data_IF_115632992723
#
_entry.id   IF_115632992723
#
_cell.length_a   1.000
_cell.length_b   1.000
_cell.length_c   1.000
_cell.angle_alpha   90.00
_cell.angle_beta   90.00
_cell.angle_gamma   90.00
#
_symmetry.space_group_name_H-M   'P 1'
#
loop_
_entity.id
_entity.type
_entity.pdbx_description
1 polymer ?
#
# COMPACT_ATOMS: atom_id res chain seq x y z
N UNK A 1 -40.72 2.46 -46.01
CA UNK A 1 -39.87 3.96 -45.57
C UNK A 1 -38.98 3.73 -44.57
N UNK A 2 -38.32 3.90 -43.94
CA UNK A 2 -37.17 4.40 -42.94
C UNK A 2 -35.91 4.25 -43.22
N UNK A 3 -34.95 5.08 -44.02
CA UNK A 3 -33.27 4.82 -43.69
C UNK A 3 -32.80 5.12 -42.51
N UNK A 4 -32.43 4.37 -41.72
CA UNK A 4 -31.13 5.10 -40.54
C UNK A 4 -29.89 4.58 -41.31
N UNK A 5 -29.13 5.97 -41.23
CA UNK A 5 -27.55 6.48 -41.87
C UNK A 5 -27.12 6.45 -40.64
N UNK A 6 -25.91 6.23 -40.26
CA UNK A 6 -24.29 6.08 -39.39
C UNK A 6 -23.94 5.02 -39.54
N UNK A 7 -22.78 5.45 -40.65
CA UNK A 7 -21.80 6.55 -40.64
C UNK A 7 -20.77 6.44 -39.06
N UNK A 8 -20.11 5.67 -39.11
CA UNK A 8 -18.34 5.29 -38.79
C UNK A 8 -18.72 3.92 -38.11
N UNK A 9 -17.71 3.53 -39.04
CA UNK A 9 -17.28 1.82 -38.48
C UNK A 9 -16.54 1.33 -38.03
N UNK A 10 -16.35 2.09 -36.24
CA UNK A 10 -15.49 1.62 -35.57
C UNK A 10 -15.94 1.05 -34.58
N UNK A 11 -15.80 0.08 -35.16
CA UNK A 11 -15.73 -1.68 -33.80
C UNK A 11 -15.06 -1.28 -32.86
N UNK A 12 -14.98 -0.59 -32.12
CA UNK A 12 -15.06 -1.04 -31.24
C UNK A 12 -14.37 -2.93 -30.72
N UNK A 13 -13.26 -3.12 -30.55
CA UNK A 13 -12.66 -4.15 -30.52
C UNK A 13 -13.31 -4.69 -28.85
N UNK A 14 -14.45 -5.42 -28.66
CA UNK A 14 -14.98 -6.23 -27.76
C UNK A 14 -13.36 -7.11 -26.89
N UNK A 15 -13.12 -6.28 -25.48
CA UNK A 15 -12.08 -6.93 -25.19
C UNK A 15 -12.25 -8.57 -24.70
N UNK A 16 -12.74 -9.50 -25.49
CA UNK A 16 -12.28 -10.85 -25.04
C UNK A 16 -11.28 -11.04 -24.25
N UNK A 17 -11.54 -11.28 -22.89
CA UNK A 17 -10.41 -11.88 -21.78
C UNK A 17 -9.43 -12.63 -21.89
N UNK A 18 -9.50 -12.91 -23.12
CA UNK A 18 -8.11 -14.46 -23.61
C UNK A 18 -7.09 -13.60 -24.04
N UNK A 19 -5.92 -13.10 -23.36
CA UNK A 19 -4.76 -12.72 -24.23
C UNK A 19 -4.06 -14.00 -23.90
N UNK A 20 -3.42 -14.89 -24.92
CA UNK A 20 -2.90 -15.77 -24.89
C UNK A 20 -1.22 -15.38 -24.09
N UNK A 21 -1.51 -16.41 -22.87
CA UNK A 21 -0.05 -16.52 -21.96
C UNK A 21 1.12 -16.52 -22.72
N UNK A 22 1.80 -15.47 -22.89
CA UNK A 22 2.93 -15.74 -23.83
C UNK A 22 3.58 -16.16 -22.87
N UNK A 23 4.42 -17.06 -23.62
CA UNK A 23 5.84 -17.83 -23.34
C UNK A 23 6.81 -16.90 -22.12
N UNK A 24 7.41 -17.92 -21.23
CA UNK A 24 8.32 -17.04 -20.74
C UNK A 24 9.69 -16.53 -21.46
N UNK A 25 9.78 -17.11 -22.29
CA UNK A 25 11.01 -16.67 -23.36
C UNK A 25 10.54 -15.51 -23.98
N UNK A 26 9.33 -15.42 -24.60
CA UNK A 26 8.60 -14.35 -25.75
C UNK A 26 8.55 -13.03 -24.94
N UNK A 27 8.02 -13.37 -23.64
CA UNK A 27 7.77 -12.13 -22.30
C UNK A 27 9.02 -11.25 -22.36
N UNK A 28 10.25 -12.08 -21.98
CA UNK A 28 11.83 -11.58 -21.88
C UNK A 28 11.89 -11.06 -23.07
N UNK A 29 12.19 -11.67 -24.43
CA UNK A 29 12.70 -11.33 -26.06
C UNK A 29 11.81 -9.72 -26.33
N UNK A 30 10.10 -9.63 -25.45
CA UNK A 30 9.74 -8.26 -25.75
C UNK A 30 10.05 -7.30 -25.02
N UNK A 31 10.21 -7.64 -23.81
CA UNK A 31 10.73 -6.55 -22.61
C UNK A 31 12.58 -6.17 -23.10
N UNK A 32 13.13 -6.87 -23.46
CA UNK A 32 14.04 -6.86 -24.14
C UNK A 32 14.27 -5.76 -25.11
N UNK A 33 13.26 -5.72 -25.89
CA UNK A 33 13.39 -4.54 -27.45
C UNK A 33 12.62 -3.81 -27.07
N UNK A 34 11.58 -3.68 -25.84
CA UNK A 34 11.00 -2.34 -25.25
C UNK A 34 11.80 -1.34 -24.67
N UNK A 35 12.95 -2.54 -24.01
CA UNK A 35 14.44 -1.85 -23.51
C UNK A 35 15.12 -0.92 -24.09
N UNK A 36 15.77 -1.41 -25.26
CA UNK A 36 16.35 -1.27 -26.46
C UNK A 36 15.68 0.07 -27.42
N UNK A 37 14.28 -0.20 -27.48
CA UNK A 37 13.27 0.90 -27.82
C UNK A 37 13.69 2.27 -27.20
N UNK A 38 13.54 2.10 -25.78
CA UNK A 38 13.37 2.93 -25.11
C UNK A 38 14.51 3.89 -25.00
N UNK A 39 15.67 3.03 -24.63
CA UNK A 39 16.92 3.38 -24.95
C UNK A 39 17.28 4.14 -26.09
N UNK A 40 17.09 4.03 -26.97
CA UNK A 40 17.31 4.36 -28.62
C UNK A 40 16.05 6.00 -28.65
N UNK A 41 15.00 5.84 -28.36
CA UNK A 41 14.49 7.29 -28.34
C UNK A 41 14.81 8.03 -27.21
N UNK A 42 14.84 7.62 -26.29
CA UNK A 42 16.13 8.86 -24.85
C UNK A 42 17.03 9.31 -25.57
N UNK A 43 18.06 8.33 -26.63
CA UNK A 43 19.30 9.13 -27.42
C UNK A 43 18.94 10.33 -28.15
N UNK A 44 17.81 9.96 -29.18
CA UNK A 44 17.70 10.32 -29.97
C UNK A 44 16.84 12.28 -29.42
N UNK A 45 15.84 11.93 -28.39
CA UNK A 45 15.90 13.27 -28.06
C UNK A 45 17.13 13.98 -27.34
N UNK A 46 18.03 13.23 -26.58
CA UNK A 46 19.38 13.92 -26.21
C UNK A 46 19.72 14.26 -27.12
N UNK A 47 20.01 13.78 -28.34
CA UNK A 47 21.08 14.39 -29.69
C UNK A 47 20.44 15.09 -30.03
N UNK A 48 18.56 15.19 -30.32
CA UNK A 48 18.23 16.25 -30.86
C UNK A 48 18.06 17.39 -29.65
N UNK A 49 17.75 17.51 -28.26
CA UNK A 49 18.22 18.78 -27.98
C UNK A 49 19.78 19.42 -27.61
N UNK A 50 20.72 18.63 -28.02
CA UNK A 50 21.97 18.99 -28.21
C UNK A 50 22.51 19.63 -29.38
N UNK A 51 21.89 19.33 -30.26
CA UNK A 51 21.63 20.14 -31.73
C UNK A 51 20.69 21.37 -31.57
N UNK A 52 19.60 21.71 -30.92
CA UNK A 52 19.17 22.79 -30.49
C UNK A 52 20.08 23.72 -29.79
N UNK A 53 20.81 23.55 -29.07
CA UNK A 53 21.62 24.08 -27.74
C UNK A 53 22.76 24.39 -28.65
N UNK A 54 23.27 23.74 -29.54
CA UNK A 54 23.75 23.92 -30.55
C UNK A 54 23.81 25.37 -31.19
N UNK A 55 22.74 24.88 -32.32
CA UNK A 55 22.01 26.16 -33.26
C UNK A 55 21.91 27.22 -31.80
N UNK A 56 21.51 27.38 -31.07
CA UNK A 56 21.10 28.36 -29.59
C UNK A 56 22.41 29.14 -29.80
N UNK A 57 23.60 28.52 -29.57
CA UNK A 57 24.77 28.80 -29.54
C UNK A 57 25.66 29.63 -30.78
N UNK A 58 25.33 28.95 -31.58
CA UNK A 58 25.58 29.54 -33.35
C UNK A 58 25.14 31.12 -33.32
N UNK A 59 23.57 31.51 -32.66
CA UNK A 59 22.65 32.32 -32.50
C UNK A 59 23.03 33.32 -31.71
N UNK A 60 23.59 33.06 -30.57
CA UNK A 60 24.06 34.15 -29.32
C UNK A 60 26.16 34.37 -29.78
N UNK A 61 26.70 33.83 -31.11
CA UNK A 61 27.56 34.83 -31.17
C UNK A 61 27.76 35.92 -31.43
N UNK A 62 26.55 36.85 -31.72
CA UNK A 62 26.66 38.10 -32.66
C UNK A 62 27.12 38.57 -31.15
N UNK A 63 28.21 39.36 -31.85
CA UNK A 63 28.63 40.54 -31.04
C UNK A 63 27.67 41.70 -30.56
N UNK A 64 27.78 41.86 -29.50
CA UNK A 64 26.72 43.11 -28.44
C UNK A 64 27.49 44.32 -28.94
N UNK A 65 26.75 45.20 -29.56
CA UNK A 65 27.88 46.69 -29.30
C UNK A 65 27.87 47.20 -27.63
N UNK A 66 29.08 47.86 -27.75
CA UNK A 66 29.27 48.53 -26.28
C UNK A 66 28.04 49.27 -25.70
N UNK A 67 27.41 50.04 -26.77
CA UNK A 67 25.77 50.65 -26.13
C UNK A 67 25.05 49.77 -25.31
N UNK A 68 24.68 48.69 -26.54
CA UNK A 68 23.87 47.73 -26.13
C UNK A 68 24.04 47.53 -24.79
N UNK A 69 25.85 46.61 -24.47
CA UNK A 69 26.12 45.94 -23.67
C UNK A 69 25.85 46.93 -22.47
N UNK A 70 25.98 48.32 -22.24
CA UNK A 70 26.03 49.04 -21.47
C UNK A 70 24.34 49.19 -20.83
N UNK A 71 23.88 49.55 -21.84
CA UNK A 71 22.21 49.59 -21.59
C UNK A 71 21.69 48.25 -20.98
N UNK A 72 22.06 47.20 -21.22
CA UNK A 72 21.93 45.79 -20.69
C UNK A 72 22.18 45.30 -19.42
N UNK A 73 23.98 46.10 -19.15
CA UNK A 73 24.06 46.04 -17.84
C UNK A 73 23.15 46.97 -16.53
N UNK A 74 22.84 48.23 -17.55
CA UNK A 74 22.20 48.84 -16.45
C UNK A 74 20.55 48.46 -16.11
N UNK A 75 20.05 48.01 -16.91
CA UNK A 75 19.49 47.12 -16.84
C UNK A 75 19.02 45.91 -15.80
N UNK A 76 20.10 45.64 -16.03
CA UNK A 76 20.56 44.04 -15.16
C UNK A 76 20.72 44.72 -13.66
N UNK A 77 21.64 45.85 -13.24
CA UNK A 77 21.70 46.45 -12.00
C UNK A 77 20.34 47.29 -11.56
N UNK A 78 19.50 47.41 -12.25
CA UNK A 78 17.93 48.44 -11.52
C UNK A 78 16.91 47.16 -11.37
N UNK A 79 17.02 45.86 -12.14
CA UNK A 79 16.45 44.50 -11.85
C UNK A 79 16.94 44.30 -10.49
N UNK A 80 18.15 44.06 -10.30
CA UNK A 80 18.66 43.56 -9.14
C UNK A 80 18.04 44.63 -7.93
N UNK A 81 18.26 45.69 -8.15
CA UNK A 81 18.02 46.65 -6.94
C UNK A 81 16.39 46.43 -6.59
N UNK A 82 15.46 46.26 -7.95
CA UNK A 82 13.93 46.38 -7.52
C UNK A 82 13.96 44.98 -7.00
N UNK A 83 14.23 43.63 -7.25
CA UNK A 83 14.46 42.82 -6.62
C UNK A 83 14.80 42.90 -4.92
N UNK A 84 16.25 43.49 -4.64
CA UNK A 84 16.28 43.33 -3.47
C UNK A 84 15.70 44.38 -2.71
N UNK A 85 14.46 45.36 -2.97
CA UNK A 85 13.82 46.13 -2.86
C UNK A 85 12.60 45.55 -2.54
N UNK A 86 12.24 44.79 -3.38
CA UNK A 86 11.00 43.55 -3.20
C UNK A 86 11.36 42.42 -1.63
N UNK A 87 12.71 42.04 -1.89
CA UNK A 87 12.66 41.29 -0.64
C UNK A 87 13.07 41.90 0.33
N UNK A 88 13.49 43.11 0.90
CA UNK A 88 13.42 43.74 2.00
C UNK A 88 12.04 43.79 2.49
N UNK A 89 10.89 44.38 1.37
CA UNK A 89 9.64 44.57 1.86
C UNK A 89 8.89 43.38 2.32
N UNK A 90 9.33 42.18 1.56
CA UNK A 90 8.40 40.82 1.74
C UNK A 90 9.27 40.13 3.36
N UNK A 91 10.68 40.61 3.53
CA UNK A 91 11.27 40.29 4.92
C UNK A 91 10.45 41.29 6.02
N UNK A 92 10.13 42.10 5.91
CA UNK A 92 9.64 43.21 6.33
C UNK A 92 8.17 42.91 6.92
N UNK A 93 7.36 42.34 5.86
CA UNK A 93 5.88 42.14 6.06
C UNK A 93 5.56 40.74 6.73
N UNK A 94 6.59 39.85 6.27
CA UNK A 94 6.63 38.50 7.10
C UNK A 94 7.48 38.73 8.39
N UNK A 95 8.23 39.73 8.75
CA UNK A 95 8.66 39.86 10.14
C UNK A 95 7.25 40.55 10.50
N UNK A 96 6.59 41.57 10.92
CA UNK A 96 5.28 41.93 11.28
C UNK A 96 4.15 41.57 10.70
N UNK A 97 3.91 40.23 10.00
CA UNK A 97 3.43 39.03 10.35
C UNK A 97 3.54 38.84 10.97
N UNK A 98 4.70 37.74 11.36
CA UNK A 98 5.36 37.14 12.59
C UNK A 98 4.93 37.57 13.71
N UNK A 99 5.37 38.98 13.94
CA UNK A 99 5.24 39.88 15.25
C UNK A 99 3.42 39.65 15.50
N UNK A 100 2.68 39.68 15.12
CA UNK A 100 1.37 40.25 14.85
C UNK A 100 0.71 38.16 14.78
N UNK A 101 1.30 37.37 14.91
CA UNK A 101 0.68 35.98 14.60
C UNK A 101 -0.05 35.93 15.91
N UNK A 102 0.19 36.31 16.61
CA UNK A 102 -0.04 35.45 18.12
C UNK A 102 -1.19 36.46 18.55
N UNK A 103 -1.31 37.76 18.00
CA UNK A 103 -2.33 38.98 17.82
C UNK A 103 -3.55 38.46 17.74
N UNK A 104 -3.69 37.27 16.20
CA UNK A 104 -5.14 37.23 16.06
C UNK A 104 -6.18 36.13 16.86
N UNK A 105 -6.58 37.08 17.57
CA UNK A 105 -7.40 35.74 18.81
C UNK A 105 -8.76 35.22 17.23
N UNK A 106 -8.58 33.85 16.93
CA UNK A 106 -9.61 32.93 16.82
C UNK A 106 -10.76 33.46 17.46
N UNK A 107 -12.05 33.09 17.16
CA UNK A 107 -13.48 33.54 17.30
C UNK A 107 -13.52 31.65 17.58
N UNK A 108 -14.04 31.40 18.40
CA UNK A 108 -14.43 30.04 18.92
C UNK A 108 -15.49 29.51 17.30
N UNK A 109 -16.14 29.87 16.95
CA UNK A 109 -16.51 29.22 15.51
C UNK A 109 -15.32 28.98 14.12
N UNK A 110 -14.44 30.26 14.30
CA UNK A 110 -13.08 29.75 13.31
C UNK A 110 -12.58 28.47 13.68
N UNK A 111 -11.95 28.40 15.20
CA UNK A 111 -11.14 27.18 15.62
C UNK A 111 -12.05 26.06 15.32
N UNK A 112 -14.04 25.65 15.86
CA UNK A 112 -14.38 25.23 14.69
C UNK A 112 -14.51 24.41 13.59
N UNK A 113 -14.17 25.62 12.83
CA UNK A 113 -14.02 25.34 11.54
C UNK A 113 -12.89 24.80 10.95
N UNK A 114 -11.96 25.29 11.76
CA UNK A 114 -10.80 24.82 11.57
C UNK A 114 -10.27 23.18 11.78
N UNK A 115 -10.96 23.00 12.97
CA UNK A 115 -10.97 21.75 13.79
C UNK A 115 -11.85 20.54 12.24
N UNK A 116 -13.07 21.13 12.08
CA UNK A 116 -13.84 20.45 11.21
C UNK A 116 -13.31 20.14 9.89
N UNK A 117 -12.23 20.95 9.52
CA UNK A 117 -11.21 21.10 8.16
C UNK A 117 -10.33 19.59 8.24
N UNK A 118 -9.63 19.92 9.69
CA UNK A 118 -8.74 19.35 9.41
C UNK A 118 -8.98 17.76 9.55
N UNK A 119 -10.08 17.39 10.37
CA UNK A 119 -10.83 16.46 11.39
C UNK A 119 -11.63 15.83 10.52
N UNK A 120 -12.39 16.29 10.31
CA UNK A 120 -14.28 15.93 9.87
C UNK A 120 -13.69 15.22 8.00
N UNK A 121 -13.47 16.67 7.76
CA UNK A 121 -13.19 16.28 6.15
C UNK A 121 -12.07 14.78 5.52
N UNK A 122 -10.99 15.14 6.71
CA UNK A 122 -9.57 14.42 6.67
C UNK A 122 -10.20 13.15 6.31
N UNK A 123 -11.36 12.77 7.48
CA UNK A 123 -11.47 11.36 7.91
C UNK A 123 -13.23 11.10 6.72
N UNK A 124 -13.67 11.81 6.11
CA UNK A 124 -14.42 11.82 5.44
C UNK A 124 -14.12 11.27 3.95
N UNK A 125 -12.76 11.98 3.90
CA UNK A 125 -11.84 11.69 2.46
C UNK A 125 -11.41 10.47 2.54
N UNK A 126 -10.93 9.86 3.93
CA UNK A 126 -10.38 8.81 4.10
C UNK A 126 -11.18 7.24 3.76
N UNK A 127 -12.62 7.34 4.21
CA UNK A 127 -13.38 6.58 4.52
C UNK A 127 -13.96 6.42 2.90
N UNK A 128 -14.00 7.60 2.00
CA UNK A 128 -14.43 7.19 0.80
C UNK A 128 -13.46 6.88 -0.16
N UNK A 129 -12.27 6.69 0.06
CA UNK A 129 -11.01 6.75 -0.47
C UNK A 129 -11.01 4.78 -0.55
N UNK A 130 -11.71 4.19 1.01
CA UNK A 130 -11.94 2.96 1.66
C UNK A 130 -12.63 2.39 1.24
N UNK A 131 -14.06 3.11 0.86
CA UNK A 131 -14.51 2.48 0.22
C UNK A 131 -14.47 2.64 -1.22
N UNK A 132 -14.03 3.24 -1.86
CA UNK A 132 -13.60 2.83 -3.40
C UNK A 132 -13.22 2.18 -3.85
N UNK A 133 -11.86 1.95 -2.99
CA UNK A 133 -10.93 0.41 -3.17
C UNK A 133 -11.36 -0.68 -2.62
N UNK A 134 -12.45 -0.92 -1.81
CA UNK A 134 -12.75 -1.67 -1.35
C UNK A 134 -13.71 -2.56 -2.60
N UNK A 135 -14.64 -1.42 -2.96
CA UNK A 135 -15.36 -1.63 -4.08
C UNK A 135 -14.78 -2.40 -5.56
N UNK A 136 -13.53 -1.63 -5.59
CA UNK A 136 -12.90 -1.85 -6.91
C UNK A 136 -11.74 -3.35 -6.94
N UNK A 137 -11.16 -3.56 -5.43
CA UNK A 137 -9.90 -4.63 -5.25
C UNK A 137 -10.80 -6.30 -4.32
N UNK A 138 -11.97 -5.56 -3.52
CA UNK A 138 -12.62 -6.92 -3.18
C UNK A 138 -13.52 -7.16 -3.95
N UNK A 139 -13.62 -7.94 -4.23
CA UNK A 139 -15.71 -8.29 -5.22
C UNK A 139 -16.50 -8.92 -4.31
N UNK A 140 -17.18 -8.13 -3.65
CA UNK A 140 -18.33 -8.43 -3.05
C UNK A 140 -18.36 -9.76 -3.06
N UNK A 141 -18.80 -11.03 -2.12
CA UNK A 141 -19.03 -11.92 -2.62
C UNK A 141 -20.74 -12.28 -2.41
N UNK A 142 -21.09 -12.52 -3.06
CA UNK A 142 -22.55 -12.46 -2.97
C UNK A 142 -22.96 -13.40 -1.89
N UNK A 143 -23.86 -12.75 -1.01
CA UNK A 143 -24.40 -13.02 0.17
C UNK A 143 -24.88 -14.79 -0.20
N UNK A 144 -24.24 -15.59 1.09
CA UNK A 144 -24.45 -17.01 0.74
C UNK A 144 -25.91 -17.50 1.02
N UNK A 145 -26.72 -17.49 0.35
CA UNK A 145 -28.12 -17.59 1.05
C UNK A 145 -28.24 -18.98 0.99
N UNK A 146 -28.14 -19.59 2.12
CA UNK A 146 -27.75 -20.81 3.03
C UNK A 146 -29.37 -21.13 2.70
N UNK A 147 -29.56 -22.56 2.26
CA UNK A 147 -31.29 -23.02 1.76
C UNK A 147 -31.50 -23.29 2.91
N UNK A 148 -32.98 -23.14 3.28
CA UNK A 148 -33.68 -23.50 4.54
C UNK A 148 -33.14 -24.83 5.22
N UNK A 149 -33.04 -25.72 4.21
CA UNK A 149 -32.77 -27.41 4.21
C UNK A 149 -31.23 -27.24 4.87
N UNK A 150 -30.68 -26.76 4.10
CA UNK A 150 -29.14 -26.78 5.01
C UNK A 150 -28.94 -26.05 6.22
N UNK A 151 -30.01 -24.87 6.67
CA UNK A 151 -29.70 -24.59 7.88
C UNK A 151 -30.81 -25.52 9.04
N UNK A 152 -31.43 -26.47 8.28
CA UNK A 152 -32.12 -27.16 9.03
C UNK A 152 -31.15 -28.73 9.84
N UNK A 153 -30.86 -28.88 8.34
CA UNK A 153 -29.70 -29.85 8.72
C UNK A 153 -28.33 -29.46 9.56
N UNK A 154 -27.83 -28.35 9.75
CA UNK A 154 -26.74 -27.89 10.30
C UNK A 154 -27.23 -27.29 12.03
N UNK A 155 -28.52 -27.06 12.08
CA UNK A 155 -29.22 -27.33 13.48
C UNK A 155 -29.56 -28.66 13.95
N UNK A 156 -30.05 -29.33 13.07
CA UNK A 156 -30.36 -30.23 13.85
C UNK A 156 -28.94 -31.56 13.90
N UNK A 157 -27.92 -31.41 13.47
CA UNK A 157 -26.38 -31.83 13.59
C UNK A 157 -25.87 -30.98 14.74
N UNK A 158 -26.17 -30.07 15.02
CA UNK A 158 -25.72 -29.30 16.41
C UNK A 158 -26.33 -29.64 17.03
N UNK A 159 -27.97 -29.39 17.43
CA UNK A 159 -28.53 -30.41 18.81
C UNK A 159 -28.81 -31.83 19.00
N UNK A 160 -28.37 -32.40 18.04
CA UNK A 160 -28.43 -33.84 18.36
C UNK A 160 -27.44 -34.30 18.92
N UNK A 161 -26.14 -33.36 18.96
CA UNK A 161 -24.83 -33.84 19.15
C UNK A 161 -24.77 -34.41 21.02
N UNK A 162 -24.27 -35.74 21.53
CA UNK A 162 -24.25 -36.09 23.12
C UNK A 162 -22.69 -35.53 23.05
N UNK A 163 -22.57 -34.14 23.48
CA UNK A 163 -21.07 -33.85 23.61
C UNK A 163 -20.04 -34.21 24.54
N UNK A 164 -20.50 -35.12 25.58
CA UNK A 164 -20.02 -36.34 26.24
C UNK A 164 -19.48 -37.52 25.88
N UNK A 165 -20.39 -37.65 24.80
CA UNK A 165 -19.62 -39.46 24.06
C UNK A 165 -18.78 -38.47 22.95
N UNK A 166 -18.81 -37.72 22.35
CA UNK A 166 -17.70 -37.32 21.24
C UNK A 166 -16.78 -37.03 22.19
N UNK A 167 -16.71 -36.44 23.39
CA UNK A 167 -15.37 -35.85 23.99
C UNK A 167 -15.02 -37.38 25.07
N UNK A 168 -15.49 -38.37 25.04
CA UNK A 168 -15.21 -39.63 25.71
C UNK A 168 -13.66 -39.92 24.39
N UNK A 169 -14.86 -39.83 22.96
CA UNK A 169 -13.97 -40.71 21.47
C UNK A 169 -13.12 -39.97 21.54
N UNK A 170 -12.99 -38.57 21.63
CA UNK A 170 -11.75 -37.31 20.96
C UNK A 170 -10.59 -37.91 22.65
N UNK A 171 -11.49 -37.54 23.57
CA UNK A 171 -10.37 -37.97 24.73
C UNK A 171 -9.54 -39.33 24.36
N UNK A 172 -9.89 -40.79 24.24
CA UNK A 172 -9.72 -41.98 23.72
C UNK A 172 -8.48 -42.04 22.60
N UNK A 173 -9.24 -41.14 21.75
CA UNK A 173 -8.02 -41.17 20.11
C UNK A 173 -7.25 -39.77 21.02
N UNK A 174 -7.36 -39.06 20.99
CA UNK A 174 -6.06 -38.05 21.22
C UNK A 174 -5.03 -37.79 22.29
N UNK A 175 -6.06 -38.33 24.09
CA UNK A 175 -5.66 -38.12 24.92
C UNK A 175 -4.87 -39.60 25.96
N UNK A 176 -5.67 -40.57 25.72
CA UNK A 176 -5.54 -41.74 26.23
C UNK A 176 -4.32 -42.38 25.90
N UNK A 177 -4.02 -42.18 24.77
CA UNK A 177 -2.41 -42.81 23.97
C UNK A 177 -1.13 -42.27 25.08
N UNK A 178 -1.29 -41.02 24.85
CA UNK A 178 -0.12 -40.11 25.29
C UNK A 178 -0.45 -39.97 27.41
N UNK A 179 -1.43 -40.73 27.77
CA UNK A 179 -1.26 -40.55 29.04
C UNK A 179 -0.13 -41.89 29.89
N UNK A 180 0.50 -40.90 31.25
CA UNK A 180 1.49 -42.28 31.66
C UNK A 180 0.66 -43.15 32.14
N UNK A 181 1.35 -44.37 31.61
CA UNK A 181 0.70 -45.93 32.51
C UNK A 181 1.20 -45.42 34.21
N UNK A 182 -0.16 -46.01 34.52
CA UNK A 182 -0.02 -45.70 35.79
C UNK A 182 -0.16 -47.56 36.23
N UNK A 183 1.58 -47.79 36.45
CA UNK A 183 1.49 -48.97 37.28
C UNK A 183 1.58 -49.09 38.44
N UNK A 184 0.69 -49.40 39.32
CA UNK A 184 0.50 -50.36 40.04
C UNK A 184 1.50 -50.79 40.83
N UNK A 185 2.27 -50.39 41.59
CA UNK A 185 3.75 -51.36 42.22
C UNK A 185 3.24 -52.08 43.23
N UNK A 186 2.95 -53.32 42.97
CA UNK A 186 3.09 -54.72 44.42
C UNK A 186 3.83 -54.20 45.35
N UNK A 187 3.54 -54.72 46.88
CA UNK A 187 3.91 -54.74 47.96
C UNK A 187 5.20 -55.04 47.81
N UNK A 188 5.46 -56.41 47.32
CA UNK A 188 6.63 -57.16 47.25
C UNK A 188 7.33 -56.89 46.34
N UNK A 189 7.13 -56.04 45.05
CA UNK A 189 7.88 -55.30 44.66
C UNK A 189 8.54 -54.02 45.28
N UNK A 190 7.84 -53.33 46.00
CA UNK A 190 8.52 -52.35 46.81
C UNK A 190 9.64 -53.14 47.68
N UNK A 191 8.86 -54.54 48.63
CA UNK A 191 10.28 -54.73 49.59
C UNK A 191 11.30 -54.84 48.81
N UNK A 192 11.15 -55.14 47.12
CA UNK A 192 12.45 -56.01 46.72
C UNK A 192 13.51 -54.54 45.85
N UNK A 193 13.07 -53.55 45.59
CA UNK A 193 13.58 -52.19 44.92
C UNK A 193 14.26 -51.43 46.53
N UNK A 194 13.45 -51.64 47.31
CA UNK A 194 14.16 -51.06 49.05
C UNK A 194 15.50 -52.03 49.30
N UNK A 195 15.30 -53.38 48.87
CA UNK A 195 16.42 -54.37 49.69
C UNK A 195 17.16 -53.88 48.43
N UNK A 196 17.35 -53.64 47.00
CA UNK A 196 18.39 -53.11 46.50
C UNK A 196 18.81 -51.71 46.68
N UNK A 197 18.39 -51.35 47.12
CA UNK A 197 18.71 -49.73 47.28
C UNK A 197 19.16 -49.34 49.07
N UNK A 198 18.86 -50.60 49.70
CA UNK A 198 19.44 -50.46 51.28
C UNK A 198 20.48 -51.10 51.41
N UNK A 199 21.84 -50.22 51.59
CA UNK A 199 23.23 -50.35 51.74
C UNK A 199 23.43 -51.29 52.86
N UNK A 200 22.19 -52.09 54.02
CA UNK A 200 22.68 -52.20 54.78
C UNK A 200 22.78 -54.00 54.85
N UNK A 201 21.97 -54.75 54.14
CA UNK A 201 22.16 -56.04 53.78
C UNK A 201 23.57 -56.79 53.69
N UNK A 202 24.86 -56.22 53.65
CA UNK A 202 26.28 -56.19 53.47
C UNK A 202 27.12 -56.51 54.85
N UNK A 203 26.59 -55.62 55.87
CA UNK A 203 27.11 -54.31 56.52
C UNK A 203 26.59 -55.19 58.05
N UNK A 204 26.20 -56.91 58.42
CA UNK A 204 26.34 -57.58 59.53
C UNK A 204 26.59 -58.98 59.09
N UNK A 205 27.66 -59.90 59.68
CA UNK A 205 27.43 -61.26 59.86
C UNK A 205 28.42 -61.55 58.15
#
# INVERSE_FOLDING_TARGET
>A
MSKAHTKDGTQVPEYTGEQPRLAKEEQEKLVNRLYYNHLEVEKQKEEARQTELQREKEKSTKRIPKEERNKLVDRMYDQQLQRLELSKAERLQKAEAEAHKNDIKFSKEEVEDHVKRMYNDEIAKSKQKREALEKQYCPTQAEKKISKEHLKETVERLYHVDYEKRDEELFKKYVYPHDPKVVTIDRSEEEAMANRLSTTKGASS
#
